data_IF_291911979393
#
_entry.id   IF_291911979393
#
_cell.length_a   1.000
_cell.length_b   1.000
_cell.length_c   1.000
_cell.angle_alpha   90.00
_cell.angle_beta   90.00
_cell.angle_gamma   90.00
#
_symmetry.space_group_name_H-M   'P 1'
#
loop_
_entity.id
_entity.type
_entity.pdbx_description
1 polymer ?
#
# COMPACT_ATOMS: atom_id res chain seq x y z
N UNK A 1 35.17 -35.14 53.66
CA UNK A 1 34.91 -35.94 51.93
C UNK A 1 33.81 -35.36 51.87
N UNK A 2 34.08 -34.37 50.42
CA UNK A 2 33.23 -33.82 50.11
C UNK A 2 32.71 -34.59 48.84
N UNK A 3 31.33 -34.88 48.95
CA UNK A 3 30.81 -35.84 47.97
C UNK A 3 30.23 -35.20 46.59
N UNK A 4 31.24 -35.56 46.21
CA UNK A 4 31.70 -34.60 44.28
C UNK A 4 29.78 -35.05 43.50
N UNK A 5 29.62 -35.86 44.07
CA UNK A 5 28.70 -36.78 43.35
C UNK A 5 27.27 -36.05 43.40
N UNK A 6 26.89 -35.85 44.15
CA UNK A 6 25.62 -34.84 44.64
C UNK A 6 25.69 -33.00 44.02
N UNK A 7 26.59 -32.66 43.63
CA UNK A 7 27.19 -31.69 43.38
C UNK A 7 27.00 -31.48 41.44
N UNK A 8 27.20 -32.19 41.18
CA UNK A 8 27.28 -32.25 39.44
C UNK A 8 25.52 -32.48 38.92
N UNK A 9 24.73 -33.58 40.01
CA UNK A 9 23.44 -33.23 39.76
C UNK A 9 22.81 -32.23 39.86
N UNK A 10 22.91 -31.33 40.66
CA UNK A 10 22.08 -30.02 41.14
C UNK A 10 22.94 -29.16 39.92
N UNK A 11 23.95 -28.81 39.47
CA UNK A 11 24.20 -28.47 38.30
C UNK A 11 23.35 -28.57 36.82
N UNK A 12 23.32 -29.48 36.68
CA UNK A 12 22.65 -30.37 35.36
C UNK A 12 21.07 -29.91 35.46
N UNK A 13 20.55 -29.97 36.80
CA UNK A 13 18.76 -29.61 36.39
C UNK A 13 18.73 -28.30 36.73
N UNK A 14 19.61 -27.43 37.08
CA UNK A 14 19.79 -25.56 37.10
C UNK A 14 20.06 -25.60 35.21
N UNK A 15 20.36 -25.84 34.49
CA UNK A 15 20.79 -25.72 33.31
C UNK A 15 19.76 -25.62 32.15
N UNK A 16 19.51 -27.14 32.43
CA UNK A 16 18.27 -27.34 31.72
C UNK A 16 16.70 -26.54 32.28
N UNK A 17 16.70 -25.88 33.13
CA UNK A 17 15.50 -24.79 33.72
C UNK A 17 15.71 -23.15 33.06
N UNK A 18 17.05 -23.02 32.37
CA UNK A 18 17.22 -21.92 32.23
C UNK A 18 17.37 -21.92 30.62
N UNK A 19 17.26 -22.97 29.70
CA UNK A 19 16.79 -23.20 28.30
C UNK A 19 15.04 -23.14 28.59
N UNK A 20 14.98 -22.12 28.94
CA UNK A 20 13.10 -21.29 29.06
C UNK A 20 12.87 -21.20 27.33
N UNK A 21 12.78 -22.08 26.92
CA UNK A 21 12.31 -21.92 25.14
C UNK A 21 11.53 -20.39 25.39
N UNK A 22 12.25 -19.58 25.31
CA UNK A 22 11.78 -18.45 24.36
C UNK A 22 10.88 -19.04 22.91
N UNK A 23 10.10 -19.69 23.12
CA UNK A 23 9.22 -20.07 21.70
C UNK A 23 8.48 -18.68 21.65
N UNK A 24 9.19 -17.20 20.91
CA UNK A 24 8.29 -16.20 20.57
C UNK A 24 6.91 -16.42 19.72
N UNK A 25 5.80 -16.77 20.31
CA UNK A 25 4.23 -16.98 19.74
C UNK A 25 4.85 -15.85 18.59
N UNK A 26 4.99 -16.45 17.46
CA UNK A 26 5.17 -15.97 16.07
C UNK A 26 3.73 -15.84 16.06
N UNK A 27 2.62 -15.25 16.32
CA UNK A 27 1.31 -15.29 15.95
C UNK A 27 1.24 -16.03 14.65
N UNK A 28 0.55 -16.93 14.27
CA UNK A 28 0.41 -17.32 12.86
C UNK A 28 -0.93 -16.24 12.42
N UNK A 29 -1.22 -16.14 11.48
CA UNK A 29 -2.34 -15.38 11.04
C UNK A 29 -2.68 -16.39 10.38
N UNK A 30 -4.32 -16.09 10.28
CA UNK A 30 -5.45 -17.30 10.22
C UNK A 30 -5.62 -17.52 8.49
N UNK A 31 -6.04 -18.34 8.34
CA UNK A 31 -5.82 -18.64 6.82
C UNK A 31 -7.08 -17.62 6.55
N UNK A 32 -8.08 -17.63 6.91
CA UNK A 32 -8.90 -16.07 6.48
C UNK A 32 -8.22 -15.07 6.61
N UNK A 33 -7.18 -14.76 7.29
CA UNK A 33 -6.45 -13.49 6.91
C UNK A 33 -5.20 -13.28 6.18
N UNK A 34 -4.75 -14.67 5.48
CA UNK A 34 -3.91 -15.00 4.53
C UNK A 34 -4.45 -14.39 3.34
N UNK A 35 -5.81 -15.29 3.05
CA UNK A 35 -6.55 -14.98 1.82
C UNK A 35 -7.12 -13.38 2.15
N UNK A 36 -7.71 -12.40 2.74
CA UNK A 36 -7.60 -11.09 2.85
C UNK A 36 -6.58 -9.85 2.71
N UNK A 37 -4.96 -10.96 3.41
CA UNK A 37 -4.07 -10.33 2.66
C UNK A 37 -3.68 -10.51 0.84
N UNK A 38 -4.25 -12.00 0.83
CA UNK A 38 -3.66 -12.23 -0.55
C UNK A 38 -4.95 -11.26 -2.03
N UNK A 39 -5.62 -11.29 -1.46
CA UNK A 39 -6.81 -10.49 -1.88
C UNK A 39 -6.32 -8.94 -2.11
N UNK A 40 -6.24 -8.23 -1.04
CA UNK A 40 -5.70 -7.05 -1.07
C UNK A 40 -4.49 -7.02 -1.89
N UNK A 41 -3.40 -7.70 -2.07
CA UNK A 41 -2.03 -7.24 -2.59
C UNK A 41 -2.44 -7.47 -4.02
N UNK A 42 -3.08 -8.20 -4.49
CA UNK A 42 -3.63 -7.91 -6.12
C UNK A 42 -4.27 -7.14 -6.42
N UNK A 43 -5.04 -6.77 -5.39
CA UNK A 43 -5.95 -5.36 -6.03
C UNK A 43 -4.97 -4.37 -6.24
N UNK A 44 -3.90 -4.41 -5.00
CA UNK A 44 -2.87 -2.96 -4.94
C UNK A 44 -1.80 -3.32 -6.18
N UNK A 45 -2.02 -4.34 -6.67
CA UNK A 45 -0.60 -4.91 -7.87
C UNK A 45 -1.34 -4.47 -9.20
N UNK A 46 -3.10 -4.73 -9.31
CA UNK A 46 -3.79 -4.32 -10.65
C UNK A 46 -4.26 -2.27 -10.58
N UNK A 47 -4.29 -1.90 -9.60
CA UNK A 47 -4.27 -0.36 -9.38
C UNK A 47 -2.89 0.57 -9.18
N UNK A 48 -2.07 -0.35 -9.29
CA UNK A 48 -0.24 0.37 -9.46
C UNK A 48 -0.49 0.37 -11.09
N UNK A 49 -0.33 -1.08 -11.26
CA UNK A 49 0.33 -1.04 -12.72
C UNK A 49 -1.35 -0.26 -13.71
N UNK A 50 -2.82 0.20 -13.26
CA UNK A 50 -3.33 1.25 -14.20
C UNK A 50 -2.76 2.33 -13.85
N UNK A 51 -2.77 3.18 -12.31
CA UNK A 51 -2.59 4.27 -12.50
C UNK A 51 -0.83 4.86 -13.32
N UNK A 52 0.09 4.09 -13.11
CA UNK A 52 1.23 3.93 -14.22
C UNK A 52 1.12 3.68 -15.13
N UNK A 53 0.31 3.06 -15.66
CA UNK A 53 0.44 2.88 -17.43
C UNK A 53 -0.24 4.00 -17.82
N UNK A 54 -1.38 4.53 -17.03
CA UNK A 54 -2.07 6.27 -17.38
C UNK A 54 -0.66 6.82 -16.83
N UNK A 55 -0.11 7.02 -16.29
CA UNK A 55 0.74 8.22 -15.68
C UNK A 55 2.29 8.16 -17.10
N UNK A 56 2.24 6.99 -17.82
CA UNK A 56 3.15 6.68 -18.75
C UNK A 56 2.89 7.24 -20.48
N UNK A 57 1.41 6.91 -20.47
CA UNK A 57 0.75 7.40 -21.30
C UNK A 57 0.77 9.17 -21.31
N UNK A 58 0.90 9.90 -20.25
CA UNK A 58 0.74 11.28 -19.70
C UNK A 58 1.54 12.17 -20.58
N UNK A 59 0.97 13.06 -21.50
CA UNK A 59 2.38 13.95 -21.53
C UNK A 59 2.91 14.90 -20.71
N UNK A 60 4.27 15.48 -20.48
CA UNK A 60 5.04 15.81 -19.20
C UNK A 60 4.12 17.08 -19.64
N UNK A 61 4.23 18.10 -20.25
CA UNK A 61 3.52 19.66 -20.13
C UNK A 61 2.11 19.40 -19.52
N UNK A 62 1.16 18.14 -19.80
CA UNK A 62 0.02 17.88 -19.02
C UNK A 62 -0.14 17.65 -17.19
N UNK A 63 1.24 17.77 -16.74
CA UNK A 63 1.31 17.15 -15.49
C UNK A 63 1.07 18.39 -14.89
N UNK A 64 1.26 20.08 -15.01
CA UNK A 64 0.99 20.69 -14.15
C UNK A 64 -0.84 21.44 -15.00
N UNK A 65 -1.39 20.59 -15.58
CA UNK A 65 -2.87 21.12 -16.27
C UNK A 65 -3.73 20.86 -14.81
N UNK A 66 -4.42 21.90 -14.70
CA UNK A 66 -5.94 21.62 -14.18
C UNK A 66 -7.34 21.94 -14.59
N UNK A 67 -8.29 21.11 -14.42
CA UNK A 67 -9.24 21.52 -15.02
C UNK A 67 -10.26 22.47 -14.16
N UNK A 68 -10.00 23.16 -13.30
CA UNK A 68 -10.46 24.36 -12.81
C UNK A 68 -9.63 24.96 -11.40
N UNK A 69 -9.40 26.12 -11.19
CA UNK A 69 -9.07 26.85 -9.67
C UNK A 69 -9.54 25.83 -8.61
N UNK A 70 -8.45 25.35 -7.68
CA UNK A 70 -8.72 24.60 -6.80
C UNK A 70 -9.31 22.93 -6.83
N UNK A 71 -8.80 22.74 -7.89
CA UNK A 71 -9.37 21.23 -8.56
C UNK A 71 -7.26 20.58 -8.45
N UNK A 72 -7.06 19.97 -7.97
CA UNK A 72 -5.95 18.73 -8.36
C UNK A 72 -5.52 19.12 -9.72
N UNK A 73 -4.46 19.82 -9.98
CA UNK A 73 -3.19 19.23 -11.29
C UNK A 73 -3.13 17.63 -11.23
N UNK A 74 -2.73 17.28 -12.31
CA UNK A 74 -2.39 15.96 -12.91
C UNK A 74 -1.61 14.97 -12.05
N UNK A 75 -0.39 16.05 -11.94
CA UNK A 75 0.26 15.34 -10.61
C UNK A 75 -0.03 15.08 -9.28
N UNK A 76 -0.38 16.13 -8.87
CA UNK A 76 -1.36 16.19 -7.52
C UNK A 76 -2.04 15.10 -7.65
N UNK A 77 -2.95 14.29 -8.63
CA UNK A 77 -3.75 13.24 -8.29
C UNK A 77 -3.34 11.72 -8.15
N UNK A 78 -1.80 11.74 -8.53
CA UNK A 78 -1.19 10.46 -8.47
C UNK A 78 -0.15 10.94 -7.35
N UNK A 79 0.11 12.29 -6.47
CA UNK A 79 1.16 12.23 -5.45
C UNK A 79 0.42 11.98 -4.39
N UNK A 80 -1.01 12.25 -4.63
CA UNK A 80 -1.96 12.45 -3.39
C UNK A 80 -2.56 10.54 -3.20
N UNK A 81 -2.71 9.91 -4.14
CA UNK A 81 -2.27 8.42 -4.01
C UNK A 81 -1.49 8.13 -3.18
N UNK A 82 -0.03 8.58 -3.59
CA UNK A 82 1.26 8.24 -2.81
C UNK A 82 1.07 8.42 -1.36
N UNK A 83 0.72 10.03 -1.04
CA UNK A 83 0.67 10.49 0.37
C UNK A 83 0.21 9.59 1.14
N UNK A 84 -1.58 8.97 0.58
CA UNK A 84 -2.68 8.10 1.04
C UNK A 84 -1.95 6.77 1.67
N UNK A 85 -0.85 6.18 0.32
CA UNK A 85 -0.44 4.77 0.14
C UNK A 85 0.59 4.90 1.64
N UNK A 86 1.65 6.45 2.19
CA UNK A 86 2.62 6.41 3.02
C UNK A 86 1.28 6.41 4.22
N UNK A 87 0.68 7.10 4.35
CA UNK A 87 -0.61 7.48 5.52
C UNK A 87 -0.89 5.89 6.38
N UNK A 88 -1.41 5.11 5.02
CA UNK A 88 -1.39 3.77 5.29
C UNK A 88 -0.51 2.57 5.93
N UNK A 89 0.79 2.98 5.28
CA UNK A 89 1.80 1.69 5.60
C UNK A 89 2.24 2.62 7.15
N UNK A 90 1.94 3.83 7.61
CA UNK A 90 2.31 3.90 8.55
C UNK A 90 0.86 3.60 9.88
N UNK A 91 0.09 3.44 9.68
CA UNK A 91 -0.91 2.79 9.99
C UNK A 91 -0.73 1.02 10.48
N UNK A 92 0.20 0.72 9.67
CA UNK A 92 0.49 -0.64 9.33
C UNK A 92 1.98 -0.63 10.74
N UNK A 93 2.82 0.19 10.60
CA UNK A 93 3.98 0.41 11.58
C UNK A 93 4.91 0.15 10.66
N UNK A 94 4.95 0.63 9.01
CA UNK A 94 5.94 1.27 8.41
C UNK A 94 6.90 2.09 8.77
N UNK A 95 7.75 2.59 8.66
CA UNK A 95 8.51 3.52 8.98
C UNK A 95 8.30 4.26 7.05
N UNK A 96 7.70 5.50 7.38
CA UNK A 96 7.59 6.59 6.04
C UNK A 96 8.08 7.67 6.46
N UNK A 97 8.08 8.72 5.18
CA UNK A 97 8.25 10.03 5.25
C UNK A 97 7.84 10.94 6.11
N UNK A 98 8.46 11.50 7.45
CA UNK A 98 7.73 11.99 8.06
C UNK A 98 7.30 13.69 7.47
N UNK A 99 6.73 13.70 6.46
CA UNK A 99 5.88 14.84 6.50
C UNK A 99 4.43 15.49 6.42
N UNK A 100 4.23 17.21 6.28
CA UNK A 100 2.94 17.45 6.73
C UNK A 100 2.23 16.95 5.43
N UNK A 101 1.08 17.08 5.76
CA UNK A 101 -0.41 16.38 4.82
C UNK A 101 -0.36 17.52 3.96
N UNK A 102 -0.05 16.85 2.43
CA UNK A 102 -0.23 17.85 1.40
C UNK A 102 1.19 18.28 0.81
N UNK A 103 2.30 17.70 1.74
CA UNK A 103 3.55 18.19 1.11
C UNK A 103 4.16 17.07 0.07
N UNK A 104 3.56 15.59 0.13
CA UNK A 104 4.05 14.97 -0.96
C UNK A 104 2.99 15.30 -2.15
N UNK A 105 1.68 15.44 -2.14
CA UNK A 105 1.28 16.08 -2.95
C UNK A 105 1.42 16.81 -4.09
N UNK A 106 1.99 18.21 -3.12
CA UNK A 106 2.76 19.29 -3.87
C UNK A 106 4.08 19.38 -4.10
N UNK A 107 4.35 18.58 -4.04
CA UNK A 107 6.11 18.27 -4.31
C UNK A 107 7.12 18.44 -5.16
N UNK A 108 5.81 17.78 -6.88
CA UNK A 108 6.70 18.28 -7.84
C UNK A 108 5.69 17.90 -9.50
N UNK A 109 6.09 18.39 -10.29
CA UNK A 109 4.89 18.20 -11.56
C UNK A 109 6.09 17.55 -12.35
N UNK A 110 7.60 17.19 -12.20
CA UNK A 110 8.11 16.24 -13.02
C UNK A 110 7.34 15.05 -13.20
N UNK A 111 7.29 14.54 -14.19
CA UNK A 111 6.67 12.80 -14.46
C UNK A 111 7.20 11.78 -14.24
N UNK A 112 8.75 12.03 -14.61
CA UNK A 112 9.50 10.85 -13.76
C UNK A 112 9.56 10.85 -12.54
N UNK A 113 9.71 11.96 -11.45
CA UNK A 113 9.72 12.09 -9.98
C UNK A 113 8.28 11.74 -9.24
N UNK A 114 7.45 11.82 -10.07
CA UNK A 114 5.85 11.61 -10.11
C UNK A 114 5.36 10.13 -10.00
N UNK A 115 6.18 9.08 -10.95
CA UNK A 115 6.67 8.00 -11.17
C UNK A 115 6.99 7.39 -10.19
N UNK A 116 8.55 7.68 -9.92
CA UNK A 116 9.17 7.30 -8.82
C UNK A 116 8.48 7.21 -7.60
N UNK A 117 7.92 8.56 -7.30
CA UNK A 117 7.43 8.42 -5.85
C UNK A 117 5.97 7.75 -5.47
N UNK A 118 5.01 7.18 -6.65
CA UNK A 118 4.51 6.85 -6.57
C UNK A 118 4.43 4.94 -6.62
N UNK A 119 5.22 4.09 -7.13
CA UNK A 119 6.02 3.12 -6.50
C UNK A 119 6.74 2.66 -5.81
N UNK A 120 7.31 4.16 -5.28
CA UNK A 120 7.81 3.50 -4.25
C UNK A 120 6.86 3.36 -2.89
N UNK A 121 5.75 4.35 -2.88
CA UNK A 121 4.48 4.19 -2.09
C UNK A 121 3.79 3.13 -1.86
N UNK A 122 3.72 2.40 -3.14
CA UNK A 122 3.19 1.24 -3.56
C UNK A 122 4.18 0.16 -3.00
N UNK A 123 5.52 -0.28 -2.57
CA UNK A 123 6.24 -1.05 -2.43
C UNK A 123 6.20 -0.43 -0.62
N UNK A 124 6.20 -0.02 0.01
CA UNK A 124 6.08 0.67 1.05
C UNK A 124 4.53 0.08 1.83
N UNK A 125 3.61 0.13 1.24
CA UNK A 125 2.55 -0.26 1.37
C UNK A 125 1.86 -1.73 1.30
N UNK A 126 2.55 -2.02 0.23
CA UNK A 126 2.54 -3.95 0.01
C UNK A 126 3.03 -4.70 0.96
N UNK A 127 4.47 -3.78 1.62
CA UNK A 127 5.46 -4.63 2.41
C UNK A 127 4.55 -4.74 3.66
N UNK A 128 4.28 -3.61 4.10
CA UNK A 128 3.74 -3.62 5.38
C UNK A 128 2.36 -4.10 5.73
N UNK A 129 1.57 -4.42 4.35
CA UNK A 129 0.46 -5.25 4.38
C UNK A 129 0.91 -6.83 4.47
N UNK A 130 1.81 -7.41 3.81
CA UNK A 130 2.05 -8.37 3.55
C UNK A 130 2.42 -8.88 4.95
N UNK A 131 2.65 -8.48 6.04
CA UNK A 131 3.11 -8.72 7.03
C UNK A 131 2.25 -8.78 8.47
N UNK A 132 1.03 -8.25 8.32
CA UNK A 132 -0.32 -7.95 9.34
C UNK A 132 -0.86 -9.27 9.18
N UNK A 133 -0.88 -9.95 10.87
CA UNK A 133 -1.66 -10.44 11.71
C UNK A 133 -2.59 -10.17 11.76
N UNK A 134 -3.66 -11.33 12.19
CA UNK A 134 -4.98 -11.26 12.66
C UNK A 134 -5.76 -10.01 13.68
N UNK A 135 -4.67 -10.01 14.67
CA UNK A 135 -4.49 -9.24 15.37
C UNK A 135 -4.53 -7.44 15.22
N UNK A 136 -3.60 -7.10 14.19
CA UNK A 136 -3.01 -5.85 13.48
C UNK A 136 -4.64 -5.25 12.69
N UNK A 137 -4.71 -6.67 11.82
CA UNK A 137 -6.31 -6.05 10.79
C UNK A 137 -7.45 -5.74 11.71
N UNK A 138 -7.26 -6.12 13.06
CA UNK A 138 -8.50 -6.09 13.91
C UNK A 138 -8.13 -4.81 14.99
N UNK A 139 -7.40 -4.36 14.96
CA UNK A 139 -7.45 -3.37 15.71
C UNK A 139 -7.74 -1.93 15.16
N UNK A 140 -8.28 -1.43 15.99
CA UNK A 140 -9.06 0.09 15.87
C UNK A 140 -8.09 0.60 16.05
N UNK A 141 -7.92 1.97 15.03
CA UNK A 141 -7.37 3.23 14.60
C UNK A 141 -8.10 4.24 14.55
N UNK A 142 -7.79 5.80 14.78
CA UNK A 142 -8.13 6.85 14.64
C UNK A 142 -7.69 7.38 13.14
N UNK A 143 -8.27 7.13 12.36
CA UNK A 143 -8.26 7.47 10.71
C UNK A 143 -8.05 9.00 10.38
N UNK A 144 -7.00 9.55 9.28
CA UNK A 144 -6.96 10.98 9.31
C UNK A 144 -8.26 11.61 9.14
N UNK A 145 -9.20 10.83 9.39
CA UNK A 145 -10.65 11.95 8.83
C UNK A 145 -11.29 12.11 10.74
N UNK A 146 -11.03 11.39 11.30
CA UNK A 146 -11.13 11.61 12.92
C UNK A 146 -12.22 10.38 13.11
N UNK A 147 -12.62 9.54 12.17
CA UNK A 147 -13.52 8.27 12.60
C UNK A 147 -12.85 6.82 13.18
N UNK A 148 -12.81 6.41 14.08
CA UNK A 148 -12.39 4.85 14.61
C UNK A 148 -12.81 4.16 13.94
N UNK A 149 -11.86 3.07 13.04
CA UNK A 149 -12.28 2.17 12.48
C UNK A 149 -11.26 0.83 12.75
N UNK A 150 -11.58 -0.53 12.46
CA UNK A 150 -11.03 -1.60 11.82
C UNK A 150 -9.39 -1.01 11.37
N UNK A 151 -8.00 -1.52 11.35
CA UNK A 151 -7.56 -0.96 9.72
C UNK A 151 -7.38 -1.69 8.77
N UNK A 152 -8.20 -3.23 9.24
CA UNK A 152 -9.27 -3.95 7.52
C UNK A 152 -9.66 -3.15 6.68
N UNK A 153 -10.63 -2.08 7.71
CA UNK A 153 -11.88 -1.64 7.36
C UNK A 153 -10.67 -0.30 6.11
N UNK A 154 -10.06 0.40 7.04
CA UNK A 154 -9.13 1.39 6.67
C UNK A 154 -8.26 0.79 5.33
N UNK A 155 -7.94 -0.22 5.07
CA UNK A 155 -7.18 -0.62 4.03
C UNK A 155 -8.26 -0.63 2.85
N UNK A 156 -9.32 -1.62 3.15
CA UNK A 156 -10.60 -1.19 2.12
C UNK A 156 -11.05 -0.08 1.84
N UNK A 157 -10.97 1.17 2.45
CA UNK A 157 -11.75 2.57 1.93
C UNK A 157 -10.37 2.94 1.20
N UNK A 158 -8.95 2.79 1.73
CA UNK A 158 -8.27 3.51 0.84
C UNK A 158 -8.03 3.03 -0.29
N UNK A 159 -8.44 1.43 -0.34
CA UNK A 159 -8.28 0.97 -2.33
C UNK A 159 -9.54 1.33 -3.11
N UNK A 160 -10.50 2.03 -2.30
CA UNK A 160 -11.34 2.46 -3.04
C UNK A 160 -11.39 3.84 -3.42
N UNK A 161 -10.90 4.59 -2.06
CA UNK A 161 -10.19 6.17 -2.79
C UNK A 161 -9.21 6.07 -3.62
N UNK A 162 -8.10 4.74 -3.99
CA UNK A 162 -7.53 4.68 -5.25
C UNK A 162 -7.62 4.69 -6.77
N UNK A 163 -8.99 4.34 -6.42
CA UNK A 163 -9.77 3.62 -7.78
C UNK A 163 -10.31 4.87 -8.19
N UNK A 164 -11.31 5.67 -6.73
CA UNK A 164 -11.79 7.45 -7.08
C UNK A 164 -10.65 8.08 -8.22
N UNK A 165 -9.72 8.28 -7.53
CA UNK A 165 -8.43 8.77 -8.09
C UNK A 165 -7.77 8.06 -9.54
N UNK A 166 -7.86 7.21 -9.49
CA UNK A 166 -7.69 6.32 -11.02
C UNK A 166 -8.97 6.94 -12.08
N UNK A 167 -10.13 6.89 -11.56
CA UNK A 167 -11.55 7.51 -11.70
C UNK A 167 -11.31 8.98 -12.50
N UNK A 168 -10.61 9.50 -11.67
CA UNK A 168 -10.31 11.08 -12.07
C UNK A 168 -9.19 11.14 -13.15
N UNK A 169 -7.89 10.13 -12.91
CA UNK A 169 -6.91 10.19 -14.12
C UNK A 169 -7.30 9.69 -15.35
N UNK A 170 -7.99 9.06 -15.47
CA UNK A 170 -8.61 8.33 -16.81
C UNK A 170 -9.12 9.96 -17.13
N UNK A 171 -10.23 10.50 -16.77
CA UNK A 171 -10.81 11.68 -17.22
C UNK A 171 -9.83 12.69 -18.01
N UNK A 172 -8.93 12.52 -16.57
CA UNK A 172 -7.93 14.08 -17.28
C UNK A 172 -7.13 13.44 -18.56
N UNK A 173 -6.28 12.27 -18.50
CA UNK A 173 -6.13 11.69 -19.62
C UNK A 173 -7.14 11.58 -20.62
N UNK A 174 -8.11 11.39 -20.51
CA UNK A 174 -9.33 11.88 -22.35
C UNK A 174 -9.44 13.55 -22.83
N UNK A 175 -9.70 14.25 -21.38
CA UNK A 175 -9.37 15.88 -22.08
C UNK A 175 -8.21 15.98 -22.71
N UNK A 176 -6.91 15.22 -22.28
CA UNK A 176 -5.90 15.71 -22.58
C UNK A 176 -5.49 15.19 -23.70
N UNK A 177 -6.59 14.25 -24.64
CA UNK A 177 -6.36 14.13 -26.07
C UNK A 177 -5.97 12.30 -25.40
N UNK A 178 -5.13 12.08 -24.57
CA UNK A 178 -4.50 10.45 -24.37
C UNK A 178 -5.67 9.59 -24.28
N UNK A 179 -5.71 8.44 -24.72
CA UNK A 179 -6.66 7.44 -24.84
C UNK A 179 -5.75 6.39 -23.98
N UNK A 180 -6.68 5.68 -22.31
CA UNK A 180 -6.12 4.88 -21.63
C UNK A 180 -5.34 3.61 -22.04
N UNK A 181 -4.42 3.54 -22.00
CA UNK A 181 -3.63 1.87 -22.69
C UNK A 181 -4.67 1.23 -22.96
N UNK A 182 -5.47 0.52 -21.96
CA UNK A 182 -5.95 -0.67 -21.83
C UNK A 182 -7.22 -0.47 -23.04
N UNK A 183 -7.90 0.71 -23.59
CA UNK A 183 -8.98 0.80 -24.04
C UNK A 183 -8.70 0.10 -25.39
N UNK A 184 -7.18 0.23 -25.95
CA UNK A 184 -6.76 0.28 -27.51
C UNK A 184 -7.16 -1.37 -27.66
N UNK A 185 -7.11 -1.45 -26.25
CA UNK A 185 -6.90 -3.42 -26.08
C UNK A 185 -8.12 -4.27 -26.74
N UNK A 186 -9.13 -3.37 -26.08
CA UNK A 186 -10.60 -3.48 -26.76
C UNK A 186 -11.51 -3.15 -27.64
N UNK A 187 -10.73 -2.50 -28.29
CA UNK A 187 -11.58 -1.70 -29.41
C UNK A 187 -10.74 -2.71 -30.61
N UNK A 188 -9.47 -3.60 -30.44
CA UNK A 188 -9.15 -4.23 -31.18
C UNK A 188 -9.85 -5.66 -31.32
N UNK A 189 -10.35 -6.53 -30.34
CA UNK A 189 -11.00 -7.71 -29.99
C UNK A 189 -12.12 -7.57 -30.68
N UNK A 190 -13.07 -6.36 -30.50
CA UNK A 190 -14.76 -5.95 -31.18
C UNK A 190 -14.71 -6.81 -32.58
N UNK A 191 -13.56 -6.20 -33.10
CA UNK A 191 -13.16 -6.05 -34.90
C UNK A 191 -13.03 -7.64 -35.73
N UNK A 192 -12.88 -8.14 -34.54
CA UNK A 192 -12.14 -9.57 -35.27
C UNK A 192 -13.21 -10.91 -35.13
N UNK A 193 -14.77 -10.53 -34.58
CA UNK A 193 -15.84 -11.62 -34.34
C UNK A 193 -16.92 -11.39 -35.65
N UNK A 194 -16.29 -10.27 -36.62
CA UNK A 194 -17.92 -10.11 -37.69
C UNK A 194 -17.41 -10.49 -39.30
N UNK A 195 -17.26 -11.65 -39.04
CA UNK A 195 -17.07 -12.56 -40.83
C UNK A 195 -17.91 -13.75 -40.38
#
# INVERSE_FOLDING_TARGET
MFNFKKFALTLFATVLLSLGVVIGSYAKSSPDTLVFVGDYLGQLDFIEGRLLDLLDAMPQERMAWEPADGVRNTAEVYLHVAESNYSLASKMGADVPKTERGTIEKSTTDKEKVAETLKESFTVVKEAAGNLTDEELNKIIQTPFGMDMSLRNFMISLLNHMHEHLGQGIVYARVSGVIPPWSDKQDSDSDGDGK
#
